data_IF_860169790548
#
_entry.id   IF_860169790548
#
_cell.length_a   1.000
_cell.length_b   1.000
_cell.length_c   1.000
_cell.angle_alpha   90.00
_cell.angle_beta   90.00
_cell.angle_gamma   90.00
#
_symmetry.space_group_name_H-M   'P 1'
#
loop_
_entity.id
_entity.type
_entity.pdbx_description
1 polymer ?
#
# COMPACT_ATOMS: atom_id res chain seq x y z
N UNK A 1 19.24 12.84 -8.70
CA UNK A 1 18.95 11.29 -9.24
C UNK A 1 18.17 10.61 -7.94
N UNK A 2 17.19 9.76 -8.53
CA UNK A 2 16.45 8.94 -7.69
C UNK A 2 17.08 8.06 -7.07
N UNK A 3 16.87 8.20 -5.76
CA UNK A 3 17.09 7.09 -4.44
C UNK A 3 16.62 5.86 -4.94
N UNK A 4 18.41 5.05 -5.06
CA UNK A 4 18.09 3.45 -4.46
C UNK A 4 17.71 2.92 -3.37
N UNK A 5 17.63 1.58 -3.55
CA UNK A 5 17.22 1.18 -2.40
C UNK A 5 18.61 0.90 -1.27
N UNK A 6 19.57 0.73 -1.67
CA UNK A 6 20.44 1.09 -0.62
C UNK A 6 21.00 2.63 -0.22
N UNK A 7 20.69 3.45 -1.08
CA UNK A 7 20.37 5.32 -0.56
C UNK A 7 19.57 4.95 0.56
N UNK A 8 18.62 4.43 0.65
CA UNK A 8 17.60 4.28 1.24
C UNK A 8 17.67 3.70 2.81
N UNK A 9 18.26 2.33 2.46
CA UNK A 9 18.31 1.09 3.95
C UNK A 9 19.12 2.17 4.62
N UNK A 10 20.40 2.56 3.99
CA UNK A 10 21.81 2.82 4.72
C UNK A 10 21.06 4.13 5.40
N UNK A 11 20.19 5.36 5.33
CA UNK A 11 19.41 6.50 5.56
C UNK A 11 19.72 6.57 7.17
N UNK A 12 20.64 7.16 7.88
CA UNK A 12 19.91 7.46 9.34
C UNK A 12 19.00 7.34 9.67
N UNK A 13 18.23 8.11 9.12
CA UNK A 13 16.83 8.86 9.09
C UNK A 13 15.85 7.93 8.92
N UNK A 14 15.94 6.74 8.39
CA UNK A 14 14.94 5.70 7.30
C UNK A 14 13.90 5.64 8.97
N UNK A 15 14.24 5.08 10.03
CA UNK A 15 13.25 4.42 11.15
C UNK A 15 12.28 5.83 11.22
N UNK A 16 12.67 7.01 11.39
CA UNK A 16 12.11 8.07 11.98
C UNK A 16 11.09 8.35 10.59
N UNK A 17 11.28 8.69 9.67
CA UNK A 17 10.55 8.85 8.12
C UNK A 17 9.72 7.80 8.23
N UNK A 18 9.91 6.69 8.12
CA UNK A 18 9.12 5.78 8.30
C UNK A 18 7.89 5.28 8.97
N UNK A 19 8.19 5.90 10.44
CA UNK A 19 7.01 6.41 11.37
C UNK A 19 6.33 7.44 11.26
N UNK A 20 6.42 8.26 11.02
CA UNK A 20 5.79 9.09 10.29
C UNK A 20 5.15 8.88 9.10
N UNK A 21 5.73 8.53 8.40
CA UNK A 21 4.76 7.87 6.86
C UNK A 21 3.36 7.05 7.39
N UNK A 22 4.01 6.05 8.50
CA UNK A 22 2.80 4.57 9.00
C UNK A 22 1.88 5.28 9.96
N UNK A 23 2.18 6.32 10.76
CA UNK A 23 1.16 7.12 11.32
C UNK A 23 0.61 8.46 10.34
N UNK A 24 1.23 8.72 9.47
CA UNK A 24 0.22 9.57 7.97
C UNK A 24 -0.72 8.60 7.29
N UNK A 25 -0.34 7.30 7.13
CA UNK A 25 -1.14 6.43 6.53
C UNK A 25 -2.27 5.73 7.53
N UNK A 26 -2.11 5.73 8.35
CA UNK A 26 -2.97 5.14 9.81
C UNK A 26 -4.38 6.69 9.67
N UNK A 27 -4.20 7.59 9.46
CA UNK A 27 -4.72 9.14 9.60
C UNK A 27 -5.35 8.91 8.26
N UNK A 28 -4.76 8.79 7.50
CA UNK A 28 -5.83 8.48 5.70
C UNK A 28 -6.82 7.06 5.93
N UNK A 29 -6.02 6.58 6.66
CA UNK A 29 -7.47 5.09 7.27
C UNK A 29 -8.23 5.47 7.86
N UNK A 30 -8.17 6.32 8.88
CA UNK A 30 -9.45 6.99 9.82
C UNK A 30 -10.51 7.41 9.02
N UNK A 31 -9.48 8.49 7.73
CA UNK A 31 -10.79 9.69 7.32
C UNK A 31 -11.61 8.78 6.27
N UNK A 32 -10.99 7.47 5.57
CA UNK A 32 -11.77 6.95 4.71
C UNK A 32 -11.55 5.35 4.73
N UNK A 33 -12.48 4.52 5.91
CA UNK A 33 -12.20 2.90 5.89
C UNK A 33 -12.40 2.29 4.96
N UNK A 34 -13.53 2.61 4.27
CA UNK A 34 -13.64 1.80 2.78
C UNK A 34 -13.13 1.79 1.66
N UNK A 35 -12.71 3.19 1.03
CA UNK A 35 -11.89 3.47 0.39
C UNK A 35 -10.29 2.51 1.23
N UNK A 36 -9.73 2.63 2.07
CA UNK A 36 -8.46 2.47 2.63
C UNK A 36 -8.39 0.54 2.77
N UNK A 37 -9.55 -0.08 2.84
CA UNK A 37 -10.02 -1.25 3.27
C UNK A 37 -9.86 -1.84 1.81
N UNK A 38 -10.06 -1.42 0.25
CA UNK A 38 -9.05 -1.39 -1.04
C UNK A 38 -7.97 -2.30 -0.53
N UNK A 39 -7.04 -1.37 -0.05
CA UNK A 39 -5.75 -1.73 0.27
C UNK A 39 -5.28 -2.71 1.38
N UNK A 40 -6.15 -3.14 1.62
CA UNK A 40 -6.28 -4.21 3.27
C UNK A 40 -5.62 -5.18 3.21
N UNK A 41 -5.56 -5.99 1.89
CA UNK A 41 -4.30 -6.58 1.69
C UNK A 41 -3.44 -6.73 0.71
N UNK A 42 -2.29 -7.03 0.35
CA UNK A 42 -1.40 -6.90 -0.42
C UNK A 42 -1.97 -7.58 -2.08
N UNK A 43 -2.21 -8.36 -1.86
CA UNK A 43 -3.31 -8.76 -3.29
C UNK A 43 -4.34 -7.61 -3.79
N UNK A 44 -5.35 -7.27 -2.85
CA UNK A 44 -6.06 -6.26 -2.91
C UNK A 44 -5.65 -5.44 -3.70
N UNK A 45 -4.24 -4.71 -2.95
CA UNK A 45 -3.15 -3.77 -3.08
C UNK A 45 -3.01 -3.64 -4.72
N UNK A 46 -2.31 -5.05 -5.02
CA UNK A 46 -1.57 -4.90 -6.19
C UNK A 46 -2.94 -4.76 -7.49
N UNK A 47 -4.15 -5.36 -7.14
CA UNK A 47 -5.21 -5.35 -8.11
C UNK A 47 -5.73 -4.05 -8.08
N UNK A 48 -5.76 -3.32 -7.23
CA UNK A 48 -6.00 -1.62 -7.22
C UNK A 48 -4.82 -1.37 -8.27
N UNK A 49 -3.73 -0.96 -8.08
CA UNK A 49 -2.77 -0.97 -8.46
C UNK A 49 -2.65 -0.78 -10.40
N UNK A 50 -2.67 -2.46 -10.73
CA UNK A 50 -3.27 -2.88 -11.78
C UNK A 50 -4.72 -2.06 -12.66
N UNK A 51 -5.48 -2.14 -11.84
CA UNK A 51 -6.96 -1.40 -12.28
C UNK A 51 -6.59 0.11 -12.51
N UNK A 52 -6.12 0.98 -11.48
CA UNK A 52 -6.12 2.27 -12.29
C UNK A 52 -4.23 2.79 -12.93
N UNK A 53 -3.18 1.50 -13.05
CA UNK A 53 -2.81 1.65 -13.85
C UNK A 53 -3.39 1.52 -15.58
N UNK A 54 -4.41 0.18 -15.73
CA UNK A 54 -4.82 0.45 -17.01
C UNK A 54 -6.06 1.58 -17.49
N UNK A 55 -6.54 2.08 -15.95
CA UNK A 55 -7.11 3.27 -16.20
C UNK A 55 -6.82 4.27 -16.80
N UNK A 56 -5.25 4.92 -16.47
CA UNK A 56 -4.57 6.08 -17.05
C UNK A 56 -3.87 5.38 -18.19
N UNK A 57 -4.07 4.46 -18.84
CA UNK A 57 -3.13 3.64 -19.60
C UNK A 57 -4.42 3.71 -21.25
N UNK A 58 -5.63 3.98 -20.73
CA UNK A 58 -6.79 4.20 -21.27
C UNK A 58 -6.09 4.97 -23.03
N UNK A 59 -6.76 5.09 -23.88
CA UNK A 59 -6.19 5.48 -25.00
C UNK A 59 -7.72 5.58 -26.01
N UNK A 60 -8.25 6.63 -26.07
CA UNK A 60 -10.18 6.88 -26.67
C UNK A 60 -9.85 6.33 -28.33
N UNK A 61 -8.79 6.35 -28.84
CA UNK A 61 -8.60 6.02 -30.06
C UNK A 61 -8.16 4.41 -30.41
N UNK A 62 -7.86 3.96 -29.21
CA UNK A 62 -7.73 2.56 -29.30
C UNK A 62 -8.27 1.76 -28.02
N UNK A 63 -9.86 1.35 -28.90
CA UNK A 63 -10.41 0.77 -28.11
C UNK A 63 -10.27 -0.92 -27.57
N UNK A 64 -8.72 -1.45 -27.56
CA UNK A 64 -7.82 -2.50 -27.16
C UNK A 64 -7.28 -1.84 -25.82
N UNK A 65 -7.27 -0.49 -25.67
CA UNK A 65 -6.71 -0.41 -24.64
C UNK A 65 -7.36 0.27 -23.54
N UNK A 66 -8.91 0.29 -23.81
CA UNK A 66 -9.92 0.62 -22.74
C UNK A 66 -9.86 -0.16 -21.64
N UNK A 67 -10.05 0.30 -20.40
CA UNK A 67 -10.27 -0.70 -19.08
C UNK A 67 -11.29 -1.74 -19.03
N UNK A 68 -11.52 -2.54 -19.11
CA UNK A 68 -12.26 -3.54 -19.55
C UNK A 68 -12.10 -4.80 -18.13
N UNK A 69 -13.58 -5.05 -17.91
CA UNK A 69 -13.52 -6.41 -16.33
C UNK A 69 -12.52 -7.39 -17.75
N UNK A 70 -12.61 -7.67 -18.61
CA UNK A 70 -11.85 -8.85 -19.21
C UNK A 70 -10.57 -8.51 -18.94
N UNK A 71 -9.51 -7.73 -19.63
CA UNK A 71 -8.40 -7.11 -19.90
C UNK A 71 -7.66 -7.11 -18.25
N UNK A 72 -8.64 -6.04 -17.25
CA UNK A 72 -8.49 -6.40 -15.71
C UNK A 72 -8.19 -7.72 -15.38
N UNK A 73 -8.93 -8.64 -15.43
CA UNK A 73 -8.80 -10.26 -15.33
C UNK A 73 -7.32 -10.65 -15.57
N UNK A 74 -7.38 -10.97 -16.93
CA UNK A 74 -6.04 -11.43 -18.07
C UNK A 74 -4.54 -10.26 -17.25
N UNK A 75 -4.76 -9.32 -17.17
CA UNK A 75 -3.50 -9.08 -16.36
C UNK A 75 -3.14 -9.29 -15.33
N UNK A 76 -3.86 -9.20 -14.11
CA UNK A 76 -4.06 -9.84 -12.90
C UNK A 76 -3.64 -11.28 -12.92
N UNK A 77 -4.40 -12.44 -13.67
CA UNK A 77 -3.69 -13.31 -14.18
C UNK A 77 -2.39 -13.64 -14.44
N UNK A 78 -2.05 -12.90 -15.76
CA UNK A 78 -0.91 -12.26 -16.05
C UNK A 78 0.27 -12.33 -15.06
N UNK A 79 0.38 -11.92 -14.28
CA UNK A 79 1.20 -10.99 -13.21
C UNK A 79 0.88 -11.93 -12.02
N UNK A 80 0.39 -13.11 -11.64
CA UNK A 80 -0.29 -14.05 -10.80
C UNK A 80 -0.43 -13.42 -9.80
N UNK A 81 -1.19 -12.36 -9.49
CA UNK A 81 -1.75 -11.57 -8.33
C UNK A 81 -2.77 -12.45 -7.88
N UNK A 82 -4.17 -12.77 -8.83
CA UNK A 82 -4.78 -13.12 -8.29
C UNK A 82 -5.26 -14.57 -9.02
N UNK A 83 -6.27 -15.26 -8.84
CA UNK A 83 -6.85 -16.27 -9.78
C UNK A 83 -8.10 -15.31 -10.46
N UNK A 84 -8.75 -15.92 -11.57
CA UNK A 84 -9.78 -15.33 -12.54
C UNK A 84 -10.83 -14.77 -11.35
N UNK A 85 -11.49 -16.09 -10.92
CA UNK A 85 -12.40 -15.42 -9.83
C UNK A 85 -12.18 -14.55 -8.94
N UNK A 86 -11.09 -14.19 -8.12
CA UNK A 86 -11.26 -13.74 -7.41
C UNK A 86 -11.45 -12.33 -8.04
N UNK A 87 -10.03 -11.90 -9.06
CA UNK A 87 -10.28 -10.44 -10.03
C UNK A 87 -11.67 -10.36 -10.25
N UNK A 88 -12.08 -11.27 -10.97
CA UNK A 88 -13.81 -10.89 -10.50
C UNK A 88 -14.49 -10.49 -9.56
N UNK A 89 -14.44 -11.10 -8.88
CA UNK A 89 -15.16 -10.99 -7.08
C UNK A 89 -14.57 -9.08 -6.76
N UNK A 90 -13.29 -8.68 -6.95
CA UNK A 90 -12.85 -7.35 -7.15
C UNK A 90 -13.18 -6.45 -7.75
N UNK A 91 -13.41 -6.68 -9.07
CA UNK A 91 -14.38 -5.86 -9.62
C UNK A 91 -15.74 -5.78 -9.27
N UNK A 92 -16.33 -6.81 -8.93
CA UNK A 92 -18.15 -6.48 -8.59
C UNK A 92 -17.77 -5.64 -7.31
N UNK A 93 -16.97 -6.06 -6.55
CA UNK A 93 -17.05 -5.19 -5.37
C UNK A 93 -16.66 -3.60 -5.44
N UNK A 94 -15.67 -3.43 -6.40
CA UNK A 94 -15.49 -2.13 -6.44
C UNK A 94 -16.38 -1.28 -7.49
N UNK A 95 -17.02 -2.13 -8.16
CA UNK A 95 -18.72 -1.52 -8.51
C UNK A 95 -19.54 -1.15 -7.79
N UNK A 96 -19.63 -2.45 -6.99
CA UNK A 96 -21.12 -2.45 -5.60
C UNK A 96 -20.67 -1.22 -4.77
N UNK A 97 -19.34 -0.59 -4.37
CA UNK A 97 -18.91 0.49 -3.71
C UNK A 97 -18.39 1.79 -4.33
N UNK A 98 -19.21 1.83 -5.59
CA UNK A 98 -18.93 2.75 -6.67
C UNK A 98 -17.92 3.65 -6.77
N UNK A 99 -16.78 2.68 -6.25
CA UNK A 99 -15.02 3.10 -7.12
C UNK A 99 -14.96 2.77 -8.45
N UNK A 100 -15.65 1.96 -9.18
CA UNK A 100 -15.74 1.85 -10.41
C UNK A 100 -17.05 1.68 -11.08
N UNK A 101 -17.23 2.59 -12.46
CA UNK A 101 -18.74 2.28 -12.87
C UNK A 101 -18.90 2.02 -14.13
N UNK A 102 -19.42 1.62 -14.65
CA UNK A 102 -19.51 1.68 -16.53
C UNK A 102 -19.85 2.26 -17.13
N UNK A 103 -18.54 2.72 -17.84
CA UNK A 103 -18.85 3.92 -18.96
C UNK A 103 -19.91 3.58 -20.22
N UNK A 104 -20.14 4.36 -20.79
CA UNK A 104 -21.05 3.75 -21.93
C UNK A 104 -19.98 3.34 -22.90
N UNK A 105 -20.93 2.64 -23.67
CA UNK A 105 -20.45 1.91 -24.71
C UNK A 105 -20.18 2.42 -25.73
N UNK A 106 -19.06 2.49 -26.48
CA UNK A 106 -18.26 2.89 -28.00
C UNK A 106 -19.37 2.55 -28.93
N UNK A 107 -19.16 2.21 -30.11
CA UNK A 107 -20.15 1.91 -31.04
C UNK A 107 -20.22 0.35 -31.53
N UNK A 108 -19.13 -0.30 -30.65
CA UNK A 108 -19.02 -1.58 -30.64
C UNK A 108 -19.58 -2.02 -29.15
N UNK A 109 -20.99 -1.79 -28.93
CA UNK A 109 -21.99 -2.14 -27.90
C UNK A 109 -21.50 -3.62 -27.31
N UNK A 110 -20.71 -4.26 -27.48
CA UNK A 110 -19.88 -5.51 -26.31
C UNK A 110 -18.89 -4.70 -25.92
N UNK A 111 -18.65 -3.98 -25.78
CA UNK A 111 -17.34 -3.43 -25.42
C UNK A 111 -18.06 -2.58 -23.75
N UNK A 112 -17.71 -2.91 -22.89
CA UNK A 112 -18.17 -2.34 -21.43
C UNK A 112 -16.73 -1.71 -20.71
N UNK A 113 -16.85 -0.47 -20.93
CA UNK A 113 -15.54 0.11 -20.35
C UNK A 113 -15.66 0.21 -18.88
N UNK A 114 -14.84 0.02 -17.89
CA UNK A 114 -14.66 0.61 -16.76
C UNK A 114 -14.46 1.84 -16.33
N UNK A 115 -14.89 2.92 -15.79
CA UNK A 115 -14.85 4.44 -15.45
C UNK A 115 -14.10 4.14 -14.01
N UNK A 116 -12.85 5.08 -13.63
CA UNK A 116 -12.72 5.52 -12.13
C UNK A 116 -13.17 6.78 -11.88
N UNK A 117 -13.68 6.75 -11.19
CA UNK A 117 -14.75 8.59 -10.93
C UNK A 117 -13.60 9.11 -10.16
N UNK A 118 -13.35 10.58 -10.26
CA UNK A 118 -12.51 11.63 -9.96
C UNK A 118 -12.58 11.15 -7.73
N UNK A 119 -13.20 11.26 -7.46
CA UNK A 119 -13.26 10.83 -6.44
C UNK A 119 -12.75 9.58 -5.72
N UNK A 120 -12.47 8.39 -6.31
CA UNK A 120 -12.25 7.61 -5.94
C UNK A 120 -9.97 7.35 -6.22
N UNK A 121 -9.88 8.55 -6.85
CA UNK A 121 -8.21 8.71 -6.93
C UNK A 121 -7.83 9.57 -5.34
N UNK A 122 -9.21 10.14 -5.03
CA UNK A 122 -8.52 10.97 -3.58
C UNK A 122 -7.36 10.42 -3.02
N UNK A 123 -7.73 9.15 -2.18
CA UNK A 123 -7.14 8.26 -1.59
C UNK A 123 -5.57 7.68 -1.80
N UNK A 124 -6.07 7.77 -3.56
CA UNK A 124 -4.45 7.22 -4.41
C UNK A 124 -3.67 8.78 -4.43
N UNK A 125 -4.02 9.75 -4.45
CA UNK A 125 -3.25 11.29 -4.57
C UNK A 125 -2.86 10.99 -3.03
N UNK A 126 -3.86 10.89 -1.86
CA UNK A 126 -3.08 11.06 -0.39
C UNK A 126 -1.89 10.15 -0.46
N UNK A 127 -2.40 8.88 -0.95
CA UNK A 127 -1.24 7.98 -0.76
C UNK A 127 0.13 8.39 -1.63
N UNK A 128 0.00 8.66 -2.28
CA UNK A 128 1.35 9.52 -3.12
C UNK A 128 2.10 10.36 -2.47
N UNK A 129 0.88 11.80 -1.56
CA UNK A 129 1.97 12.54 -1.36
C UNK A 129 2.50 12.09 -0.11
N UNK A 130 1.93 11.18 0.75
CA UNK A 130 2.48 10.61 2.08
C UNK A 130 4.33 10.21 1.56
N UNK A 131 3.98 9.08 0.68
CA UNK A 131 5.71 9.05 -0.03
C UNK A 131 6.69 9.85 -0.49
N UNK A 132 5.55 10.66 -1.21
CA UNK A 132 6.99 11.87 -1.78
C UNK A 132 7.19 12.66 -0.67
N UNK A 133 6.70 12.89 0.38
CA UNK A 133 7.22 13.33 1.77
C UNK A 133 7.73 12.69 2.54
N UNK A 134 7.72 11.28 2.23
CA UNK A 134 9.07 10.65 2.81
C UNK A 134 10.21 10.52 2.10
N UNK A 135 9.97 10.63 0.58
CA UNK A 135 11.40 10.72 -0.13
C UNK A 135 11.68 12.10 0.08
N UNK A 136 11.07 13.11 0.39
CA UNK A 136 11.75 14.49 0.25
C UNK A 136 12.45 14.57 2.50
N UNK A 137 11.87 13.86 3.20
CA UNK A 137 12.62 14.16 4.22
C UNK A 137 14.08 12.99 4.41
N UNK A 138 13.80 12.22 3.44
CA UNK A 138 15.04 11.70 3.06
C UNK A 138 16.92 12.56 2.85
N UNK A 139 16.22 13.43 1.83
CA UNK A 139 17.04 13.86 0.62
C UNK A 139 17.29 15.16 0.46
N UNK A 140 16.04 16.19 1.23
CA UNK A 140 15.91 17.24 1.27
C UNK A 140 15.10 17.90 -0.27
N UNK A 141 14.72 16.85 -1.10
CA UNK A 141 13.97 16.71 -1.77
C UNK A 141 12.66 17.67 -2.12
N UNK A 142 12.21 17.69 -3.50
CA UNK A 142 11.04 18.98 -3.95
C UNK A 142 9.95 18.17 -4.74
N UNK A 143 9.94 16.85 -4.24
CA UNK A 143 8.70 15.72 -5.03
C UNK A 143 7.41 16.17 -4.99
N UNK A 144 6.93 16.50 -3.37
CA UNK A 144 5.63 16.69 -3.07
C UNK A 144 5.50 17.85 -3.58
N UNK A 145 6.44 19.14 -3.65
CA UNK A 145 5.79 20.56 -3.95
C UNK A 145 5.62 20.24 -5.59
N UNK A 146 6.43 19.84 -5.97
CA UNK A 146 6.85 19.11 -7.74
C UNK A 146 5.44 18.73 -8.01
N UNK A 147 4.76 17.44 -7.39
CA UNK A 147 3.13 16.78 -7.41
C UNK A 147 2.47 17.71 -7.37
N UNK A 148 2.45 18.85 -6.15
CA UNK A 148 1.31 19.36 -5.90
C UNK A 148 0.88 20.44 -6.52
N UNK A 149 1.80 21.16 -7.34
CA UNK A 149 2.26 22.24 -8.68
C UNK A 149 1.55 21.35 -9.73
N UNK A 150 1.80 20.15 -10.31
CA UNK A 150 1.33 19.39 -11.50
C UNK A 150 0.35 17.85 -10.81
N UNK A 151 -0.24 17.95 -10.15
CA UNK A 151 -1.45 16.86 -9.95
C UNK A 151 -1.85 15.97 -11.40
N UNK A 152 -1.96 16.56 -12.30
CA UNK A 152 -2.56 15.79 -13.85
C UNK A 152 -1.04 15.03 -13.71
N UNK A 153 0.52 14.98 -12.98
CA UNK A 153 1.41 13.94 -13.55
C UNK A 153 0.90 12.44 -12.55
N UNK A 154 -0.05 12.46 -12.08
CA UNK A 154 -0.96 11.08 -11.73
C UNK A 154 -0.60 10.17 -12.64
N UNK A 155 -1.09 11.00 -13.60
CA UNK A 155 -1.49 9.95 -15.04
C UNK A 155 -0.02 9.00 -15.49
N UNK A 156 0.86 9.55 -15.29
CA UNK A 156 1.83 9.56 -16.12
C UNK A 156 2.83 8.64 -15.09
N UNK A 157 2.56 9.02 -13.54
CA UNK A 157 3.15 8.27 -12.10
C UNK A 157 2.15 7.13 -11.66
N UNK A 158 1.07 6.96 -11.61
CA UNK A 158 0.56 5.61 -10.97
C UNK A 158 1.06 4.80 -12.13
N UNK A 159 0.98 4.68 -13.47
CA UNK A 159 0.97 3.44 -14.35
C UNK A 159 2.86 2.77 -14.33
N UNK A 160 3.70 3.99 -13.99
CA UNK A 160 5.25 3.52 -13.70
C UNK A 160 5.36 2.53 -12.20
N UNK A 161 4.52 3.32 -11.38
CA UNK A 161 4.89 2.62 -9.93
C UNK A 161 4.00 1.52 -10.28
N UNK A 162 2.73 1.22 -10.12
CA UNK A 162 2.35 -0.11 -10.96
C UNK A 162 3.08 -1.10 -11.50
N UNK A 163 3.79 -0.98 -12.36
CA UNK A 163 4.63 -1.59 -13.21
C UNK A 163 5.90 -2.34 -12.28
N UNK A 164 6.51 -0.77 -11.65
CA UNK A 164 7.54 -1.21 -10.45
C UNK A 164 7.03 -2.17 -9.42
N UNK A 165 5.87 -2.50 -8.81
CA UNK A 165 5.23 -2.77 -7.79
C UNK A 165 5.08 -4.45 -8.29
N UNK A 166 4.56 -4.55 -9.54
CA UNK A 166 4.06 -5.70 -9.88
C UNK A 166 5.42 -6.66 -10.18
N UNK A 167 6.77 -6.10 -10.65
CA UNK A 167 7.36 -6.79 -11.16
C UNK A 167 8.58 -6.78 -9.90
N UNK A 168 8.28 -6.11 -9.14
CA UNK A 168 9.23 -6.14 -7.75
C UNK A 168 9.11 -7.50 -6.82
N UNK A 169 9.94 -8.83 -6.65
CA UNK A 169 10.00 -9.94 -6.36
C UNK A 169 9.65 -9.72 -4.77
N UNK A 170 10.17 -8.50 -3.92
CA UNK A 170 10.31 -8.22 -2.30
C UNK A 170 9.07 -7.90 -2.52
N UNK A 171 8.33 -6.92 -3.13
CA UNK A 171 7.21 -6.69 -3.24
C UNK A 171 6.27 -7.69 -3.21
N UNK A 172 6.39 -8.64 -4.10
CA UNK A 172 5.02 -9.81 -4.14
C UNK A 172 5.29 -10.55 -3.15
N UNK A 173 6.51 -10.94 -2.75
CA UNK A 173 7.07 -12.11 -2.34
C UNK A 173 7.14 -11.51 -0.72
N UNK A 174 7.05 -10.90 0.34
CA UNK A 174 7.38 -10.82 1.21
C UNK A 174 7.84 -11.83 2.28
N UNK A 175 8.42 -11.90 2.54
CA UNK A 175 9.50 -13.18 3.31
C UNK A 175 8.81 -13.45 4.83
N UNK A 176 9.43 -14.57 5.57
CA UNK A 176 9.48 -14.35 6.72
C UNK A 176 8.25 -13.73 7.84
N UNK A 177 8.64 -13.24 8.74
CA UNK A 177 7.43 -12.84 9.37
C UNK A 177 6.47 -11.59 8.82
N UNK A 178 6.73 -11.04 7.74
CA UNK A 178 5.83 -9.97 7.70
C UNK A 178 4.77 -10.74 6.97
N UNK A 179 5.20 -11.67 6.37
CA UNK A 179 4.15 -12.86 5.46
C UNK A 179 3.05 -12.76 6.32
N UNK A 180 2.88 -13.23 8.18
CA UNK A 180 2.39 -13.32 9.18
C UNK A 180 1.02 -12.21 8.90
N UNK A 181 1.34 -10.95 8.50
CA UNK A 181 0.28 -9.77 9.14
C UNK A 181 -0.16 -9.48 7.31
N UNK A 182 0.39 -9.93 6.20
CA UNK A 182 0.02 -9.70 5.00
C UNK A 182 -1.35 -10.87 5.14
N UNK A 183 -1.72 -11.27 5.73
CA UNK A 183 -3.02 -12.37 5.71
C UNK A 183 -3.96 -11.57 6.64
N UNK A 184 -3.92 -11.25 6.54
CA UNK A 184 -5.08 -10.17 7.90
C UNK A 184 -5.61 -9.43 6.82
N UNK A 185 -7.05 -9.72 6.79
CA UNK A 185 -7.64 -8.59 6.37
C UNK A 185 -7.62 -7.38 6.28
N UNK A 186 -6.64 -6.65 6.56
CA UNK A 186 -6.13 -5.37 6.85
C UNK A 186 -4.78 -5.33 7.29
N UNK A 187 -3.86 -6.47 7.07
CA UNK A 187 -2.64 -6.50 6.75
C UNK A 187 -1.80 -5.24 6.85
N UNK A 188 -1.63 -4.43 5.46
CA UNK A 188 -0.65 -3.44 5.81
C UNK A 188 -0.84 -2.35 6.89
N UNK A 189 -2.63 -2.22 6.86
CA UNK A 189 -3.05 -1.26 8.29
C UNK A 189 -2.44 -1.49 9.55
N UNK A 190 -2.53 -3.09 9.30
CA UNK A 190 -2.06 -3.55 11.10
C UNK A 190 -0.71 -3.34 11.36
N UNK A 191 0.44 -3.32 9.82
CA UNK A 191 1.35 -2.94 10.51
C UNK A 191 1.52 -1.64 10.73
N UNK A 192 1.38 -0.55 9.65
CA UNK A 192 1.07 0.66 9.86
C UNK A 192 0.90 1.08 11.54
N UNK A 193 0.25 0.59 11.89
CA UNK A 193 -0.62 0.63 13.57
C UNK A 193 0.88 0.57 14.12
N UNK A 194 1.18 -1.07 13.99
CA UNK A 194 1.92 -1.92 15.17
C UNK A 194 3.16 -0.44 15.01
N UNK A 195 3.92 0.01 14.07
CA UNK A 195 5.15 0.93 13.47
C UNK A 195 4.32 2.54 14.01
N UNK A 196 3.70 2.68 13.82
CA UNK A 196 3.45 4.45 14.31
C UNK A 196 3.87 4.97 15.75
N UNK A 197 3.33 3.46 16.68
CA UNK A 197 3.84 3.63 17.71
C UNK A 197 5.15 3.58 18.45
N UNK A 198 5.89 3.04 17.35
CA UNK A 198 7.30 2.71 17.70
C UNK A 198 8.36 3.99 17.99
N UNK A 199 8.84 4.14 19.24
CA UNK A 199 9.97 5.21 19.10
C UNK A 199 11.02 4.59 18.14
N UNK A 200 11.71 5.64 17.30
CA UNK A 200 12.28 5.42 16.59
C UNK A 200 14.38 5.05 17.77
N UNK A 201 14.27 5.27 18.84
CA UNK A 201 15.20 5.23 19.79
C UNK A 201 15.34 3.78 20.21
N UNK A 202 14.04 3.41 20.18
CA UNK A 202 13.74 1.59 20.38
C UNK A 202 14.31 0.95 19.24
N UNK A 203 14.34 0.97 18.11
CA UNK A 203 14.47 0.62 17.21
C UNK A 203 15.77 -0.27 16.92
N UNK A 204 16.75 -0.43 17.68
CA UNK A 204 17.72 -1.14 18.11
C UNK A 204 17.49 -2.45 19.09
N UNK A 205 16.22 -2.17 19.43
CA UNK A 205 15.78 -3.22 20.95
C UNK A 205 15.36 -4.77 20.41
N UNK A 206 15.66 -5.56 20.70
CA UNK A 206 15.54 -6.62 20.48
C UNK A 206 13.69 -7.02 20.75
N UNK A 207 13.28 -6.57 21.44
CA UNK A 207 11.90 -6.06 21.65
C UNK A 207 11.77 -4.71 21.91
N UNK A 208 11.00 -4.27 20.73
CA UNK A 208 10.45 -2.83 20.54
C UNK A 208 9.12 -2.91 20.78
N UNK A 209 9.02 -1.93 21.94
CA UNK A 209 7.26 -1.52 22.09
C UNK A 209 7.02 -0.91 21.55
N UNK A 210 5.63 -1.49 21.29
CA UNK A 210 4.79 -0.19 19.93
C UNK A 210 3.43 0.69 20.86
N UNK A 211 2.68 1.11 20.43
CA UNK A 211 1.54 1.90 21.01
C UNK A 211 0.43 1.48 21.59
N UNK A 212 0.78 -0.28 21.25
CA UNK A 212 -0.63 -0.76 21.53
C UNK A 212 -0.94 -1.43 22.85
N UNK A 213 -1.41 -0.86 23.41
CA UNK A 213 -1.62 -1.35 25.36
C UNK A 213 -2.47 -2.35 25.63
N UNK A 214 -3.57 -2.46 24.61
CA UNK A 214 -4.12 -3.95 25.15
C UNK A 214 -4.92 -4.63 23.70
N UNK A 215 -5.07 -5.83 23.39
CA UNK A 215 -5.65 -6.31 22.45
C UNK A 215 -7.64 -5.65 22.21
N UNK A 216 -7.77 -5.61 23.52
CA UNK A 216 -9.25 -5.43 22.74
C UNK A 216 -9.06 -3.85 22.26
N UNK A 217 -8.50 -3.14 23.21
CA UNK A 217 -8.28 -1.32 22.38
C UNK A 217 -7.86 -1.77 20.50
N UNK A 218 -7.09 -2.67 20.24
CA UNK A 218 -6.52 -3.19 19.07
C UNK A 218 -7.46 -3.21 18.16
N UNK A 219 -7.90 -4.39 18.70
CA UNK A 219 -9.27 -5.52 18.23
C UNK A 219 -10.09 -4.22 17.63
N UNK A 220 -10.70 -3.71 18.39
CA UNK A 220 -11.74 -2.17 18.61
C UNK A 220 -11.53 -1.52 17.33
N UNK A 221 -10.27 -0.94 17.02
CA UNK A 221 -9.61 -0.20 16.12
C UNK A 221 -9.79 -0.44 14.38
N UNK A 222 -9.34 -1.86 14.50
CA UNK A 222 -9.19 -2.66 13.64
C UNK A 222 -10.95 -3.18 13.24
N UNK A 223 -11.89 -2.77 13.76
CA UNK A 223 -12.93 -3.32 13.20
C UNK A 223 -13.36 -5.12 13.81
N UNK A 224 -12.23 -5.73 14.28
CA UNK A 224 -11.98 -7.09 14.50
C UNK A 224 -12.69 -7.46 15.47
N UNK A 225 -13.16 -8.96 15.77
CA UNK A 225 -13.45 -9.61 17.11
C UNK A 225 -12.18 -9.70 17.25
N UNK A 226 -12.49 -9.51 19.11
CA UNK A 226 -10.90 -10.07 19.93
C UNK A 226 -10.53 -11.46 19.81
N UNK A 227 -11.77 -12.11 19.83
CA UNK A 227 -11.35 -13.89 19.40
C UNK A 227 -10.45 -14.04 18.07
N UNK A 228 -10.59 -12.99 16.99
CA UNK A 228 -9.98 -13.61 15.69
C UNK A 228 -8.40 -12.81 16.14
N UNK A 229 -8.80 -12.01 16.30
CA UNK A 229 -7.61 -11.04 16.11
C UNK A 229 -6.44 -11.96 17.37
N UNK A 230 -6.64 -11.68 18.37
CA UNK A 230 -5.94 -12.92 19.75
C UNK A 230 -5.65 -14.50 19.13
N UNK A 231 -6.11 -15.18 18.10
CA UNK A 231 -5.99 -15.68 17.57
C UNK A 231 -4.49 -15.76 16.51
N UNK A 232 -4.71 -14.69 15.42
CA UNK A 232 -3.83 -14.35 14.53
C UNK A 232 -2.30 -13.75 15.20
N UNK A 233 -2.67 -13.03 16.68
CA UNK A 233 -1.29 -12.79 16.97
C UNK A 233 -0.94 -13.70 17.93
N UNK A 234 -1.37 -14.90 18.29
CA UNK A 234 -1.10 -15.89 18.93
C UNK A 234 0.02 -16.80 17.75
N UNK A 235 -0.03 -17.37 16.65
CA UNK A 235 0.57 -17.27 15.22
C UNK A 235 2.38 -16.91 15.32
N UNK A 236 1.75 -15.04 15.50
CA UNK A 236 2.80 -14.24 15.34
C UNK A 236 3.59 -14.54 16.96
N UNK A 237 3.41 -14.82 18.01
CA UNK A 237 3.40 -14.77 19.36
C UNK A 237 4.72 -15.73 19.48
N UNK A 238 3.95 -17.32 18.46
CA UNK A 238 4.66 -18.48 18.40
C UNK A 238 6.15 -18.62 17.71
N UNK A 239 5.98 -17.74 16.51
CA UNK A 239 7.15 -17.07 15.77
C UNK A 239 8.35 -16.33 16.54
N UNK A 240 7.95 -15.77 17.82
CA UNK A 240 8.45 -14.53 18.24
C UNK A 240 8.59 -13.24 17.61
N UNK A 241 7.70 -12.86 16.97
CA UNK A 241 8.04 -11.77 15.97
C UNK A 241 7.02 -10.99 16.93
N UNK A 242 5.74 -11.03 17.80
CA UNK A 242 5.44 -9.90 18.38
C UNK A 242 5.21 -10.83 20.00
N UNK A 243 4.66 -9.93 21.09
CA UNK A 243 4.74 -10.64 22.58
C UNK A 243 4.14 -9.33 23.53
N UNK A 244 4.31 -9.41 24.48
CA UNK A 244 3.85 -8.59 25.33
C UNK A 244 4.61 -8.33 26.62
N UNK A 245 4.51 -7.43 27.22
CA UNK A 245 5.90 -6.83 28.03
C UNK A 245 5.35 -7.35 29.60
N UNK A 246 4.05 -6.78 29.71
CA UNK A 246 3.40 -7.86 30.98
C UNK A 246 2.47 -8.95 30.76
N UNK A 247 1.37 -8.88 31.01
CA UNK A 247 0.34 -9.97 31.08
C UNK A 247 0.10 -10.00 29.49
N UNK A 248 -0.06 -11.18 29.02
CA UNK A 248 -0.32 -11.20 27.89
C UNK A 248 -1.99 -10.65 27.37
N UNK A 249 -2.12 -9.73 25.85
CA UNK A 249 -2.90 -9.02 25.88
C UNK A 249 -3.95 -7.86 26.65
N UNK A 250 -3.23 -7.01 27.39
CA UNK A 250 -3.63 -6.46 28.85
C UNK A 250 -2.53 -5.43 29.34
N UNK A 251 -0.80 -5.70 28.30
CA UNK A 251 -0.38 -4.35 28.57
C UNK A 251 0.24 -4.69 27.05
N UNK A 252 1.22 -3.48 27.12
CA UNK A 252 2.01 -3.21 26.09
C UNK A 252 2.67 -4.13 25.40
N UNK A 253 2.44 -3.98 23.87
CA UNK A 253 2.73 -4.92 22.70
C UNK A 253 3.93 -4.49 22.43
N UNK A 254 4.88 -5.21 22.08
CA UNK A 254 6.47 -5.17 21.23
C UNK A 254 6.53 -6.24 19.93
N UNK A 255 7.31 -5.45 19.40
CA UNK A 255 7.64 -6.67 18.15
C UNK A 255 8.68 -6.50 18.28
N UNK A 256 9.55 -7.86 17.52
CA UNK A 256 10.93 -8.07 17.32
C UNK A 256 11.44 -7.46 16.73
N UNK A 257 12.67 -6.81 16.68
CA UNK A 257 14.02 -6.22 15.85
C UNK A 257 13.70 -6.68 14.18
N UNK A 258 13.91 -7.96 14.20
CA UNK A 258 13.70 -8.94 12.90
C UNK A 258 12.25 -8.52 11.98
N UNK A 259 11.48 -8.20 12.87
CA UNK A 259 9.98 -7.99 11.70
C UNK A 259 10.04 -6.43 11.61
N UNK A 260 10.73 -6.12 12.78
CA UNK A 260 10.57 -4.29 12.25
C UNK A 260 11.84 -3.86 10.90
N UNK A 261 12.62 -4.71 10.73
CA UNK A 261 13.66 -4.47 10.11
C UNK A 261 13.05 -5.24 8.63
N UNK A 262 12.30 -6.34 8.62
CA UNK A 262 11.53 -6.74 7.38
C UNK A 262 10.74 -5.52 7.12
N UNK A 263 9.98 -4.94 7.41
CA UNK A 263 8.94 -3.65 7.35
C UNK A 263 9.57 -2.83 6.62
N UNK A 264 10.61 -2.21 7.58
CA UNK A 264 11.66 -1.51 7.11
C UNK A 264 12.05 -1.48 5.60
N UNK A 265 12.81 -2.64 5.20
CA UNK A 265 13.30 -2.88 4.24
C UNK A 265 12.16 -3.22 3.07
N UNK A 266 10.75 -3.64 3.29
CA UNK A 266 9.92 -3.27 2.28
C UNK A 266 9.40 -2.05 2.23
N UNK A 267 9.28 -1.08 3.05
CA UNK A 267 9.00 0.88 3.13
C UNK A 267 10.04 1.02 2.09
N UNK A 268 11.70 0.08 2.25
CA UNK A 268 12.35 1.11 1.38
C UNK A 268 12.33 0.82 -0.16
N UNK A 269 12.55 -0.62 -0.54
CA UNK A 269 11.62 -1.24 -1.81
C UNK A 269 10.88 -0.29 -2.05
N UNK A 270 9.40 -0.13 -1.53
CA UNK A 270 8.51 0.98 -2.01
C UNK A 270 9.04 1.80 -3.14
N UNK A 271 9.75 3.01 -1.71
CA UNK A 271 10.00 4.43 -1.44
C UNK A 271 11.03 4.45 -2.87
N UNK A 272 11.87 3.30 -3.24
CA UNK A 272 12.73 3.36 -4.62
C UNK A 272 12.16 3.44 -5.54
N UNK A 273 10.69 2.54 -5.72
CA UNK A 273 10.22 2.10 -6.79
C UNK A 273 9.31 3.30 -7.07
N UNK A 274 8.80 4.32 -6.33
CA UNK A 274 8.45 5.70 -6.28
C UNK A 274 9.02 6.53 -6.58
N UNK A 275 10.12 6.89 -6.29
CA UNK A 275 11.41 7.66 -6.74
C UNK A 275 11.78 7.91 -7.79
N UNK A 276 11.80 6.06 -8.51
CA UNK A 276 12.30 5.84 -10.02
C UNK A 276 11.59 6.28 -10.49
N UNK A 277 9.66 6.02 -10.39
CA UNK A 277 8.95 6.56 -11.25
C UNK A 277 8.81 7.85 -11.18
N UNK A 278 8.78 8.56 -10.05
CA UNK A 278 8.90 9.94 -10.52
C UNK A 278 9.80 10.93 -11.02
N UNK A 279 11.25 10.59 -10.73
CA UNK A 279 12.25 10.65 -11.75
C UNK A 279 11.88 10.93 -13.03
N UNK A 280 11.76 9.44 -13.75
CA UNK A 280 10.91 9.20 -15.00
C UNK A 280 10.14 10.08 -15.43
N UNK A 281 9.27 10.36 -14.66
CA UNK A 281 8.00 11.57 -15.46
C UNK A 281 8.64 12.52 -15.49
N UNK A 282 9.52 13.09 -14.81
CA UNK A 282 10.58 14.51 -14.85
C UNK A 282 11.25 14.18 -15.86
N UNK A 283 11.74 13.58 -16.61
CA UNK A 283 12.69 13.18 -17.75
C UNK A 283 12.30 13.34 -18.91
N UNK A 284 10.70 13.24 -19.05
CA UNK A 284 9.82 12.96 -20.05
C UNK A 284 8.95 14.35 -20.50
N UNK A 285 9.13 15.52 -21.42
CA UNK A 285 8.42 16.13 -21.76
C UNK A 285 7.39 16.65 -21.31
N UNK A 286 6.43 17.27 -20.81
CA UNK A 286 4.94 17.76 -21.13
C UNK A 286 5.32 17.94 -22.72
N UNK A 287 3.89 16.67 -22.88
CA UNK A 287 2.78 16.25 -23.87
C UNK A 287 1.80 17.42 -23.94
#
# INVERSE_FOLDING_TARGET
>A
MALNFEDIVSHPGLGACIQAQARAMQQAYEGNPRASAVFATQQRWLMAHIGLALHFRRDPSDYRKEMTAARFVDVTVQHQVASRNTAHAFIKEMQHYHFIEVGRAGDDGRIRPLQVPAMTLEPLIGWVLIHLSTLDALDGGKRLETFQARPQMLAQLQPLVADGLISSVPVREPQQTFSLFTWLNNGGVVMDWLISGVDPANAANERIPTGILSVGDFARWLKLSRTHLARKLRDAETLGSVGWLGQRGHSVMWISNEFYGEYVTAQAVKLAIIDAAFAACQAQPAN
#
